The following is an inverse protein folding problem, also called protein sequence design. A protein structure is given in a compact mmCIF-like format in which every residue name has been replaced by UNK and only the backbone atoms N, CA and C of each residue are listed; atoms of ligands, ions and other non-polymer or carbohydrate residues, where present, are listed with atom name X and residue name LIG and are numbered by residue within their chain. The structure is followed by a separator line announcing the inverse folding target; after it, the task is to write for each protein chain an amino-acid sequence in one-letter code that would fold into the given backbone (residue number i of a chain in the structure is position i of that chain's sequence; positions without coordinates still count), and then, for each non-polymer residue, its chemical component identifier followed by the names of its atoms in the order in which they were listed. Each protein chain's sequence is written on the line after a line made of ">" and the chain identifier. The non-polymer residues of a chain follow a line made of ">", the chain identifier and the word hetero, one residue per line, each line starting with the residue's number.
data_IF_455503581556
#
_entry.id   IF_455503581556
#
_cell.length_a   1.000
_cell.length_b   1.000
_cell.length_c   1.000
_cell.angle_alpha   90.00
_cell.angle_beta   90.00
_cell.angle_gamma   90.00
#
_symmetry.space_group_name_H-M   'P 1'
#
loop_
_entity.id
_entity.type
_entity.pdbx_description
1 polymer ?
#
# COMPACT_ATOMS: atom_id res chain seq x y z
N UNK A 1 50.41 40.23 21.80
CA UNK A 1 51.01 39.33 20.27
C UNK A 1 49.63 38.45 20.34
N UNK A 2 48.69 38.36 19.35
CA UNK A 2 48.59 38.05 17.71
C UNK A 2 48.64 36.71 17.83
N UNK A 3 47.77 35.61 17.95
CA UNK A 3 46.93 35.53 16.90
C UNK A 3 47.27 33.79 16.61
N UNK A 4 46.23 32.90 16.51
CA UNK A 4 45.82 31.80 15.74
C UNK A 4 45.42 30.62 15.89
N UNK A 5 44.11 30.57 16.53
CA UNK A 5 43.19 29.59 15.28
C UNK A 5 43.51 28.34 15.59
N UNK A 6 42.33 27.43 16.20
CA UNK A 6 41.94 26.32 15.61
C UNK A 6 40.64 25.83 15.89
N UNK A 7 40.19 26.67 15.24
CA UNK A 7 38.35 26.00 15.22
C UNK A 7 38.42 24.66 14.57
N UNK A 8 38.63 23.76 14.65
CA UNK A 8 38.35 22.55 13.84
C UNK A 8 36.93 21.61 14.84
N UNK A 9 35.88 21.50 14.27
CA UNK A 9 34.68 20.95 14.34
C UNK A 9 35.01 19.19 14.90
N UNK A 10 34.70 19.19 15.82
CA UNK A 10 33.51 18.07 16.25
C UNK A 10 32.42 18.22 16.39
N UNK A 11 31.66 18.77 15.96
CA UNK A 11 30.57 18.35 15.32
C UNK A 11 30.23 17.12 14.45
N UNK A 12 30.51 16.58 15.26
CA UNK A 12 30.17 14.68 15.24
C UNK A 12 28.41 14.73 15.14
N UNK A 13 28.32 14.90 14.07
CA UNK A 13 26.82 14.70 13.29
C UNK A 13 26.75 13.20 13.70
N UNK A 14 25.83 13.58 14.99
CA UNK A 14 24.73 12.92 15.40
C UNK A 14 23.21 12.40 13.62
N UNK A 15 23.44 12.77 12.66
CA UNK A 15 22.81 12.46 12.04
C UNK A 15 23.19 10.75 12.64
N UNK A 16 21.87 9.92 12.53
CA UNK A 16 20.76 10.10 12.23
C UNK A 16 20.45 8.60 12.26
N UNK A 17 19.85 8.10 13.19
CA UNK A 17 18.84 7.35 12.77
C UNK A 17 17.63 7.59 13.40
N UNK A 18 17.09 8.90 12.87
CA UNK A 18 15.74 8.36 12.73
C UNK A 18 15.62 7.32 11.96
N UNK A 19 15.01 5.71 12.79
CA UNK A 19 14.55 5.25 12.10
C UNK A 19 13.58 5.42 11.53
N UNK A 20 13.37 5.78 9.95
CA UNK A 20 12.37 5.92 9.03
C UNK A 20 11.67 4.65 9.15
N UNK A 21 10.68 4.59 10.43
CA UNK A 21 9.91 3.64 10.15
C UNK A 21 8.91 3.83 9.44
N UNK A 22 9.04 2.42 7.82
CA UNK A 22 8.25 2.20 6.75
C UNK A 22 7.25 2.36 7.20
N UNK A 23 6.48 3.57 6.91
CA UNK A 23 5.09 3.45 7.18
C UNK A 23 4.45 3.15 5.86
N UNK A 24 4.43 1.44 5.81
CA UNK A 24 3.64 1.24 4.72
C UNK A 24 3.89 -0.56 4.76
N UNK A 25 2.76 -0.89 4.41
CA UNK A 25 2.75 -2.42 4.31
C UNK A 25 3.22 -3.40 4.31
N UNK A 26 4.39 -4.18 5.37
CA UNK A 26 5.64 -4.53 4.81
C UNK A 26 5.68 -6.08 4.32
N UNK A 27 5.83 -6.12 3.35
CA UNK A 27 5.61 -6.98 2.30
C UNK A 27 6.74 -8.19 2.70
N UNK A 28 6.39 -9.20 2.87
CA UNK A 28 7.26 -10.47 3.00
C UNK A 28 7.37 -11.39 1.55
N UNK A 29 6.82 -11.42 0.77
CA UNK A 29 6.86 -12.04 -0.41
C UNK A 29 5.82 -11.07 -1.51
N UNK A 30 6.98 -10.82 -3.03
CA UNK A 30 6.63 -10.14 -3.81
C UNK A 30 6.60 -11.02 -4.88
N UNK A 31 5.83 -10.71 -6.00
CA UNK A 31 6.00 -10.93 -7.40
C UNK A 31 6.28 -9.53 -8.09
N UNK A 32 7.08 -9.69 -9.27
CA UNK A 32 7.39 -9.20 -10.38
C UNK A 32 6.68 -9.16 -12.03
N UNK A 33 5.13 -8.14 -11.96
CA UNK A 33 4.71 -8.21 -12.98
C UNK A 33 5.34 -8.69 -14.36
N UNK A 34 5.34 -9.50 -15.23
CA UNK A 34 5.68 -9.27 -16.82
C UNK A 34 4.64 -9.46 -17.72
N UNK A 35 4.83 -9.29 -19.27
CA UNK A 35 4.08 -9.01 -20.22
C UNK A 35 3.10 -9.96 -20.30
N UNK A 36 1.72 -9.99 -20.04
CA UNK A 36 1.14 -10.55 -20.01
C UNK A 36 -0.11 -11.43 -19.32
N UNK A 37 0.44 -10.56 -17.77
CA UNK A 37 0.01 -11.26 -16.64
C UNK A 37 -1.18 -10.51 -16.72
N UNK A 38 -2.00 -10.65 -15.73
CA UNK A 38 -3.23 -10.48 -15.22
C UNK A 38 -3.05 -10.88 -14.02
N UNK A 39 -3.90 -9.78 -12.63
CA UNK A 39 -4.20 -10.25 -11.43
C UNK A 39 -4.87 -11.31 -10.96
N UNK A 40 -5.49 -12.40 -11.67
CA UNK A 40 -6.08 -13.97 -11.67
C UNK A 40 -5.01 -14.82 -11.85
N UNK A 41 -4.09 -14.47 -12.39
CA UNK A 41 -2.77 -15.25 -12.39
C UNK A 41 -1.91 -15.18 -10.75
N UNK A 42 -1.96 -13.80 -10.36
CA UNK A 42 -1.70 -13.55 -8.76
C UNK A 42 -2.12 -13.95 -7.56
N UNK A 43 -3.50 -13.77 -7.86
CA UNK A 43 -4.53 -14.63 -6.99
C UNK A 43 -4.81 -16.01 -6.91
N UNK A 44 -4.52 -16.46 -5.85
CA UNK A 44 -4.73 -17.88 -5.67
C UNK A 44 -2.82 -18.49 -5.17
N UNK A 45 -3.34 -19.72 -5.60
CA UNK A 45 -1.56 -20.43 -5.05
C UNK A 45 -0.73 -20.16 -6.23
N UNK A 46 0.46 -19.71 -6.18
CA UNK A 46 0.92 -19.85 -7.38
C UNK A 46 1.42 -21.81 -7.66
N UNK A 47 2.11 -22.27 -8.63
CA UNK A 47 3.08 -23.16 -9.21
C UNK A 47 3.21 -24.07 -8.10
N UNK A 48 4.32 -23.37 -7.44
CA UNK A 48 5.14 -24.16 -6.35
C UNK A 48 4.20 -23.90 -4.79
N UNK A 49 3.25 -23.58 -4.55
CA UNK A 49 2.37 -23.41 -3.66
C UNK A 49 3.30 -22.41 -2.68
N UNK A 50 4.18 -21.78 -2.68
CA UNK A 50 4.94 -20.65 -2.13
C UNK A 50 4.47 -19.84 -1.41
N UNK A 51 3.36 -19.29 -2.14
CA UNK A 51 2.47 -18.64 -1.53
C UNK A 51 0.94 -18.55 -1.90
N UNK A 52 -0.07 -18.17 -1.07
CA UNK A 52 -1.62 -18.16 -1.43
C UNK A 52 -2.09 -16.46 -0.92
N UNK A 53 -2.88 -16.25 -2.22
CA UNK A 53 -3.49 -14.59 -1.84
C UNK A 53 -4.58 -14.81 -2.49
N UNK A 54 -5.73 -13.95 -1.77
CA UNK A 54 -7.17 -13.76 -1.96
C UNK A 54 -7.33 -12.92 -2.39
N UNK A 55 -8.27 -12.40 -3.72
CA UNK A 55 -7.96 -11.42 -3.99
C UNK A 55 -8.41 -9.61 -3.26
N UNK A 56 -9.45 -10.38 -2.88
CA UNK A 56 -9.43 -9.05 -1.61
C UNK A 56 -7.88 -8.86 -0.75
N UNK A 57 -7.11 -9.65 -0.22
CA UNK A 57 -5.76 -9.48 0.16
C UNK A 57 -4.81 -8.90 -0.39
N UNK A 58 -4.51 -9.30 -1.88
CA UNK A 58 -3.95 -8.52 -2.64
C UNK A 58 -4.19 -7.38 -2.83
N UNK A 59 -5.47 -6.60 -2.92
CA UNK A 59 -6.01 -5.18 -3.07
C UNK A 59 -5.76 -4.96 -1.90
N UNK A 60 -5.38 -4.87 -0.20
CA UNK A 60 -5.36 -4.52 0.72
C UNK A 60 -3.84 -4.09 0.94
N UNK A 61 -3.37 -5.01 0.55
CA UNK A 61 -1.36 -5.04 0.37
C UNK A 61 -0.91 -4.08 -0.54
N UNK A 62 -2.16 -3.95 -1.45
CA UNK A 62 -1.13 -3.02 -2.76
C UNK A 62 -2.73 -2.30 -2.89
N UNK A 63 -2.86 -1.32 -2.10
CA UNK A 63 -3.90 -0.32 -2.21
C UNK A 63 -4.12 0.65 -3.67
N UNK A 64 -2.44 0.63 -4.11
CA UNK A 64 -2.85 1.17 -5.67
C UNK A 64 -2.77 0.28 -6.87
N UNK A 65 -3.17 -0.92 -6.20
CA UNK A 65 -3.16 -1.62 -7.66
C UNK A 65 -4.50 -1.34 -8.78
N UNK A 66 -4.18 -1.29 -9.62
CA UNK A 66 -5.11 -1.00 -10.70
C UNK A 66 -4.94 -2.41 -11.99
N UNK A 67 -5.93 -3.61 -11.62
CA UNK A 67 -5.72 -4.59 -12.14
C UNK A 67 -5.91 -4.69 -13.98
N UNK A 68 -6.35 -3.56 -14.29
CA UNK A 68 -6.55 -3.31 -15.69
C UNK A 68 -5.53 -2.33 -16.36
N UNK A 69 -4.30 -1.91 -15.43
CA UNK A 69 -3.27 -1.40 -15.96
C UNK A 69 -2.48 -2.13 -14.77
N UNK A 70 -1.78 -3.05 -15.10
CA UNK A 70 -0.48 -3.29 -14.44
C UNK A 70 0.98 -3.61 -15.37
N UNK A 71 1.43 -3.10 -15.05
CA UNK A 71 3.12 -2.41 -15.61
C UNK A 71 4.46 -3.18 -15.44
N UNK A 72 4.49 -3.95 -16.65
CA UNK A 72 5.78 -4.91 -16.59
C UNK A 72 7.41 -4.45 -15.63
N UNK A 73 7.86 -5.09 -14.69
CA UNK A 73 8.47 -4.49 -13.76
C UNK A 73 7.51 -3.66 -12.44
N UNK A 74 6.29 -3.61 -12.26
CA UNK A 74 5.68 -3.41 -10.86
C UNK A 74 5.81 -4.57 -10.10
N UNK A 75 6.01 -4.47 -8.86
CA UNK A 75 6.00 -5.42 -7.53
C UNK A 75 4.97 -5.46 -6.97
N UNK A 76 4.22 -6.68 -6.81
CA UNK A 76 2.99 -6.74 -6.23
C UNK A 76 3.38 -7.12 -4.99
N UNK A 77 2.83 -7.08 -3.54
CA UNK A 77 3.09 -8.04 -2.56
C UNK A 77 1.83 -8.60 -2.46
N UNK A 78 2.07 -10.26 -2.10
CA UNK A 78 1.59 -11.44 -2.14
C UNK A 78 1.61 -11.75 -0.91
N UNK A 79 2.45 -11.46 -0.03
CA UNK A 79 2.15 -12.41 1.66
C UNK A 79 2.89 -11.04 2.49
N UNK A 80 2.05 -10.83 3.77
CA UNK A 80 2.62 -9.46 3.94
C UNK A 80 3.37 -10.19 5.77
N UNK A 81 4.28 -9.26 5.75
CA UNK A 81 4.69 -10.09 7.08
C UNK A 81 4.04 -9.84 8.37
N UNK A 82 4.12 -11.02 9.39
CA UNK A 82 3.79 -10.69 10.56
C UNK A 82 4.04 -9.53 11.40
N UNK A 83 3.56 -8.55 11.95
CA UNK A 83 4.07 -7.37 12.41
C UNK A 83 3.49 -5.89 12.68
N UNK A 84 3.84 -5.10 13.23
CA UNK A 84 3.57 -3.75 13.21
C UNK A 84 2.55 -3.28 11.49
N UNK A 85 1.11 -3.16 11.54
CA UNK A 85 0.84 -3.11 10.36
C UNK A 85 0.66 -1.63 10.30
N UNK A 86 0.51 -0.75 9.21
CA UNK A 86 0.60 0.48 9.29
C UNK A 86 -0.89 0.92 10.17
N UNK A 87 -1.34 1.81 10.57
CA UNK A 87 -2.26 2.40 11.50
C UNK A 87 -3.44 2.89 10.32
N UNK A 88 -4.52 1.82 10.31
CA UNK A 88 -5.34 2.67 9.93
C UNK A 88 -6.18 3.81 10.54
N UNK A 89 -6.05 4.77 9.71
CA UNK A 89 -7.49 5.68 10.53
C UNK A 89 -8.96 5.64 9.53
N UNK A 90 -9.82 6.05 10.59
CA UNK A 90 -11.50 5.15 10.31
C UNK A 90 -12.05 6.92 9.52
N UNK A 91 -12.84 6.88 9.10
CA UNK A 91 -13.64 8.03 8.50
C UNK A 91 -15.36 7.13 8.27
N UNK A 92 -16.04 7.92 8.85
CA UNK A 92 -17.81 7.51 9.25
C UNK A 92 -18.44 8.23 7.75
N UNK A 93 -19.07 7.90 6.78
CA UNK A 93 -19.58 7.84 5.87
C UNK A 93 -20.99 8.84 6.23
N UNK A 94 -20.76 10.22 5.68
CA UNK A 94 -22.08 11.13 6.20
C UNK A 94 -23.29 11.77 5.01
N UNK A 95 -23.98 12.23 5.15
CA UNK A 95 -24.93 12.49 4.36
C UNK A 95 -24.39 13.29 3.18
N UNK A 96 -24.84 12.98 1.75
CA UNK A 96 -23.98 13.90 0.76
C UNK A 96 -23.02 13.27 0.53
N UNK A 97 -22.01 12.50 0.90
CA UNK A 97 -21.22 11.80 0.90
C UNK A 97 -20.95 11.60 -0.56
N UNK A 98 -19.85 11.61 -1.50
CA UNK A 98 -19.95 10.25 -2.57
C UNK A 98 -18.46 9.96 -2.54
N UNK A 99 -18.17 9.21 -3.66
CA UNK A 99 -16.88 8.33 -3.55
C UNK A 99 -15.45 9.46 -3.68
N UNK A 100 -15.71 10.32 -4.52
CA UNK A 100 -15.05 11.09 -5.36
C UNK A 100 -14.49 12.44 -4.05
N UNK A 101 -15.88 12.47 -3.55
CA UNK A 101 -15.36 13.93 -2.38
C UNK A 101 -14.89 13.20 -1.26
N UNK A 102 -15.25 12.05 -0.76
CA UNK A 102 -14.92 11.45 0.37
C UNK A 102 -12.87 11.08 0.01
N UNK A 103 -12.79 10.78 -1.17
CA UNK A 103 -11.42 10.37 -1.81
C UNK A 103 -9.94 11.40 -1.81
N UNK A 104 -10.85 12.92 -2.33
CA UNK A 104 -10.30 13.62 -2.47
C UNK A 104 -10.34 14.53 -1.01
N UNK A 105 -11.15 14.70 0.03
CA UNK A 105 -11.05 15.22 1.73
C UNK A 105 -10.03 14.17 2.24
N UNK A 106 -10.10 12.79 1.96
CA UNK A 106 -8.86 11.55 2.48
C UNK A 106 -7.56 11.64 1.88
N UNK A 107 -7.36 12.47 1.28
CA UNK A 107 -6.25 12.28 0.44
C UNK A 107 -5.50 11.39 -0.45
N UNK A 108 -6.65 10.37 -0.46
CA UNK A 108 -6.65 9.46 -1.42
C UNK A 108 -7.46 9.28 -3.26
N UNK A 109 -7.39 8.03 -3.78
CA UNK A 109 -7.97 7.85 -4.80
C UNK A 109 -9.30 7.16 -4.59
N UNK A 110 -10.27 7.19 -5.12
CA UNK A 110 -11.33 6.45 -5.02
C UNK A 110 -11.13 4.93 -5.32
N UNK A 111 -10.13 4.46 -6.35
CA UNK A 111 -9.48 3.07 -6.54
C UNK A 111 -9.02 2.23 -5.00
N UNK A 112 -8.14 3.36 -4.00
CA UNK A 112 -7.30 2.95 -3.02
C UNK A 112 -8.40 2.88 -1.93
N UNK A 113 -9.50 3.53 -1.56
CA UNK A 113 -10.43 3.58 -0.73
C UNK A 113 -11.51 2.29 -1.13
N UNK A 114 -11.56 2.01 -2.38
CA UNK A 114 -12.10 0.79 -2.87
C UNK A 114 -11.30 -0.66 -2.50
N UNK A 115 -10.46 -0.79 -2.62
CA UNK A 115 -9.62 -2.22 -2.45
C UNK A 115 -8.86 -1.86 -1.41
N UNK A 116 -9.06 -0.73 0.02
CA UNK A 116 -8.97 -1.57 1.37
C UNK A 116 -10.36 -1.60 1.83
N UNK A 117 -11.55 -0.79 1.33
CA UNK A 117 -12.53 -0.86 1.31
C UNK A 117 -13.89 -2.07 0.83
N UNK A 118 -13.40 -3.25 0.26
CA UNK A 118 -13.71 -4.35 -0.04
C UNK A 118 -15.69 -4.32 -0.33
N UNK A 119 -16.11 -3.67 0.75
CA UNK A 119 -17.55 -3.44 1.16
C UNK A 119 -18.15 -1.89 0.69
N UNK A 120 -17.15 -0.81 0.13
CA UNK A 120 -17.17 0.59 -0.33
C UNK A 120 -18.07 -0.18 -1.60
N UNK A 121 -18.89 0.40 -1.72
CA UNK A 121 -20.28 1.06 -2.92
C UNK A 121 -19.96 2.17 -3.77
N UNK A 122 -18.76 2.08 -4.69
CA UNK A 122 -19.06 3.33 -5.70
C UNK A 122 -19.35 4.01 -6.90
N UNK A 123 -20.85 2.84 -7.18
CA UNK A 123 -21.16 2.33 -8.48
C UNK A 123 -22.35 3.36 -8.56
N UNK A 124 -22.48 3.83 -7.61
CA UNK A 124 -23.80 4.80 -7.22
C UNK A 124 -23.33 6.52 -7.19
N UNK A 125 -24.00 7.10 -7.76
CA UNK A 125 -23.59 8.42 -7.67
C UNK A 125 -23.14 9.26 -6.23
N UNK A 126 -23.70 8.59 -5.57
CA UNK A 126 -23.98 9.24 -3.58
C UNK A 126 -23.75 7.87 -2.89
N UNK A 127 -23.02 8.49 -1.75
CA UNK A 127 -23.08 7.20 -0.46
C UNK A 127 -24.22 6.84 0.67
N UNK A 128 -25.56 7.64 0.33
CA UNK A 128 -26.48 7.44 0.96
C UNK A 128 -27.17 6.15 1.59
N UNK A 129 -26.89 5.23 1.08
CA UNK A 129 -27.41 4.07 1.28
C UNK A 129 -25.63 3.39 2.28
N UNK A 130 -24.88 4.18 2.60
CA UNK A 130 -23.54 3.72 2.97
C UNK A 130 -23.79 4.85 4.09
N UNK A 131 -24.22 5.88 4.73
CA UNK A 131 -24.34 6.47 5.68
C UNK A 131 -23.88 5.80 7.03
N UNK A 132 -23.13 6.64 8.38
CA UNK A 132 -22.97 5.50 8.85
C UNK A 132 -21.83 4.37 9.43
N UNK A 133 -21.58 4.25 7.46
CA UNK A 133 -20.86 2.80 7.46
C UNK A 133 -19.08 3.96 7.90
N UNK A 134 -18.12 3.17 8.33
CA UNK A 134 -16.82 3.57 8.80
C UNK A 134 -15.94 2.92 7.88
N UNK A 135 -14.92 3.76 6.84
CA UNK A 135 -14.11 2.59 5.97
C UNK A 135 -13.00 3.59 6.47
N UNK A 136 -11.96 2.64 6.58
CA UNK A 136 -10.53 2.91 6.22
C UNK A 136 -9.79 3.36 5.30
N UNK A 137 -8.62 4.47 5.60
CA UNK A 137 -8.32 5.45 5.06
C UNK A 137 -6.45 5.07 5.77
N UNK A 138 -5.66 5.87 5.14
CA UNK A 138 -4.07 5.96 5.41
C UNK A 138 -4.09 7.28 5.90
N UNK A 139 -3.88 8.44 6.98
CA UNK A 139 -3.88 9.42 7.10
C UNK A 139 -2.70 9.85 6.64
N UNK A 140 -0.98 9.32 6.87
CA UNK A 140 0.03 9.39 6.12
C UNK A 140 -0.14 9.36 4.64
N UNK A 141 -1.21 9.04 3.64
CA UNK A 141 -1.02 8.76 2.29
C UNK A 141 -0.09 7.78 1.84
N UNK A 142 0.31 7.09 2.32
CA UNK A 142 1.59 6.00 1.88
C UNK A 142 0.84 4.58 1.81
N UNK A 143 0.42 4.19 0.78
CA UNK A 143 -0.24 3.53 0.11
C UNK A 143 0.63 2.06 -0.42
N UNK A 144 1.67 2.62 -0.56
CA UNK A 144 2.41 1.80 -1.36
C UNK A 144 3.30 0.46 -0.76
N UNK A 145 3.63 -0.82 -0.26
CA UNK A 145 4.11 -1.58 0.16
C UNK A 145 5.60 -1.33 0.38
N UNK A 146 6.03 -2.05 1.56
CA UNK A 146 7.48 -1.78 1.49
C UNK A 146 7.68 -3.12 1.30
N UNK A 147 8.72 -3.44 0.75
CA UNK A 147 9.56 -4.03 -0.25
C UNK A 147 10.77 -4.27 0.15
N UNK A 148 11.57 -3.90 1.03
CA UNK A 148 12.61 -3.56 1.64
C UNK A 148 13.86 -5.07 1.90
N UNK A 149 12.86 -5.93 2.70
CA UNK A 149 13.23 -7.15 3.45
C UNK A 149 12.28 -8.18 2.48
N UNK A 150 11.65 -8.00 1.26
CA UNK A 150 10.81 -9.00 0.85
C UNK A 150 11.34 -10.01 -0.03
N UNK A 151 11.06 -11.26 0.01
CA UNK A 151 11.89 -12.03 -1.26
C UNK A 151 10.58 -12.57 -2.67
N UNK A 152 11.39 -12.73 -3.75
CA UNK A 152 10.43 -12.57 -5.19
C UNK A 152 9.79 -13.57 -4.88
N UNK A 153 8.93 -14.42 -5.54
CA UNK A 153 8.78 -15.58 -5.31
C UNK A 153 7.80 -15.59 -7.25
N UNK A 154 7.53 -16.46 -7.55
CA UNK A 154 7.16 -16.55 -8.78
C UNK A 154 5.59 -16.57 -9.37
N UNK A 155 4.90 -16.73 -10.29
CA UNK A 155 3.23 -16.30 -10.61
C UNK A 155 2.75 -17.33 -11.51
N UNK A 156 1.99 -18.06 -11.20
CA UNK A 156 1.71 -19.21 -12.08
C UNK A 156 2.08 -18.84 -13.41
N UNK A 157 2.69 -19.34 -14.22
CA UNK A 157 2.84 -19.72 -15.88
C UNK A 157 1.96 -20.43 -16.50
N UNK A 158 0.61 -20.03 -17.04
CA UNK A 158 0.13 -20.87 -18.07
C UNK A 158 0.32 -20.75 -19.28
N UNK A 159 1.08 -21.96 -19.67
CA UNK A 159 1.24 -21.99 -20.94
C UNK A 159 0.36 -22.72 -22.16
#
# INVERSE_FOLDING_TARGET
>A
MKLLQFATALFVVLLGIVQVSAKGYNCAKHVVIEHGDICYYIAGYNDKKDYYVRMKDLKIYNPTLDCDNLRSGQKLCVESTEGKQPAYSKYTIRKGDTCKSVAKKLKATVRILQNINNYLDCSRSNLNQQIGVSISYRSDGKYDPNFKNSHKVDIIKVD
#
